data_IF_345098796734
#
_entry.id   IF_345098796734
#
_cell.length_a   1.000
_cell.length_b   1.000
_cell.length_c   1.000
_cell.angle_alpha   90.00
_cell.angle_beta   90.00
_cell.angle_gamma   90.00
#
_symmetry.space_group_name_H-M   'P 1'
#
loop_
_entity.id
_entity.type
_entity.pdbx_description
1 polymer ?
#
# COMPACT_ATOMS: atom_id res chain seq x y z
N UNK A 1 7.73 22.89 14.93
CA UNK A 1 7.78 22.29 14.53
C UNK A 1 8.86 21.36 14.33
N UNK A 2 9.12 19.80 15.18
CA UNK A 2 11.05 19.18 14.53
C UNK A 2 9.90 18.08 13.90
N UNK A 3 10.48 17.38 12.96
CA UNK A 3 10.61 16.22 11.97
C UNK A 3 10.35 14.84 12.79
N UNK A 4 9.45 14.21 13.00
CA UNK A 4 9.16 13.48 13.66
C UNK A 4 9.17 11.93 13.30
N UNK A 5 9.44 11.44 11.98
CA UNK A 5 9.58 10.50 11.38
C UNK A 5 10.21 10.33 9.68
N UNK A 6 11.29 9.45 9.21
CA UNK A 6 11.69 9.31 8.25
C UNK A 6 11.54 8.20 7.23
N UNK A 7 11.21 8.11 6.60
CA UNK A 7 11.27 6.83 5.69
C UNK A 7 12.16 6.39 4.80
N UNK A 8 12.86 5.57 4.30
CA UNK A 8 13.43 5.50 3.21
C UNK A 8 12.85 4.24 2.27
N UNK A 9 12.06 4.59 1.43
CA UNK A 9 11.44 4.23 0.64
C UNK A 9 12.55 3.82 -0.53
N UNK A 10 13.35 3.66 -0.66
CA UNK A 10 15.12 2.97 -1.84
C UNK A 10 14.57 3.69 -3.12
N UNK A 11 13.20 3.50 -3.61
CA UNK A 11 13.16 4.01 -4.99
C UNK A 11 12.08 4.71 -5.19
N UNK A 12 11.86 5.83 -6.70
CA UNK A 12 10.89 6.61 -6.86
C UNK A 12 9.37 6.07 -6.09
N UNK A 13 8.73 7.03 -4.86
CA UNK A 13 7.54 7.15 -4.70
C UNK A 13 6.63 7.40 -5.68
N UNK A 14 5.14 6.18 -5.61
CA UNK A 14 4.28 6.57 -6.95
C UNK A 14 3.19 7.21 -6.27
N UNK A 15 2.91 6.85 -5.23
CA UNK A 15 1.61 7.15 -4.67
C UNK A 15 1.93 7.30 -2.68
N UNK A 16 1.16 7.77 -1.82
CA UNK A 16 0.87 7.85 -0.49
C UNK A 16 -0.73 8.21 -0.08
N UNK A 17 -1.20 7.12 0.71
CA UNK A 17 -2.53 7.62 1.09
C UNK A 17 -2.59 7.47 2.66
N UNK A 18 -3.05 8.15 3.70
CA UNK A 18 -3.56 7.85 4.83
C UNK A 18 -4.31 7.29 5.36
N UNK A 19 -4.00 6.29 6.06
CA UNK A 19 -5.43 5.34 6.60
C UNK A 19 -6.02 5.97 8.30
N UNK A 20 -7.01 6.59 8.09
CA UNK A 20 -7.39 6.86 9.45
C UNK A 20 -8.29 6.27 10.26
N UNK A 21 -8.16 5.13 10.81
CA UNK A 21 -9.20 4.15 11.62
C UNK A 21 -9.78 5.18 13.03
N UNK A 22 -9.59 5.76 13.32
CA UNK A 22 -9.95 6.41 14.66
C UNK A 22 -8.69 7.21 15.18
N UNK A 23 -8.72 7.57 16.41
CA UNK A 23 -7.95 8.68 17.11
C UNK A 23 -6.73 7.69 17.32
N UNK A 24 -6.40 6.84 17.38
CA UNK A 24 -5.58 5.80 18.04
C UNK A 24 -4.44 4.97 16.91
N UNK A 25 -4.86 4.99 15.46
CA UNK A 25 -4.17 4.30 14.54
C UNK A 25 -4.06 5.39 13.19
N UNK A 26 -3.01 6.05 13.12
CA UNK A 26 -2.86 6.91 11.68
C UNK A 26 -1.92 5.80 11.12
N UNK A 27 -2.28 5.82 10.32
CA UNK A 27 -1.16 4.81 9.64
C UNK A 27 -1.01 5.55 8.02
N UNK A 28 0.54 5.23 7.20
CA UNK A 28 0.27 5.90 5.48
C UNK A 28 0.75 4.80 4.71
N UNK A 29 0.21 4.59 3.91
CA UNK A 29 0.44 3.63 2.86
C UNK A 29 1.39 4.12 1.79
N UNK A 30 2.27 3.67 1.53
CA UNK A 30 3.45 4.11 0.05
C UNK A 30 3.24 3.09 -0.63
N UNK A 31 3.46 3.19 -2.24
CA UNK A 31 3.89 2.63 -3.50
C UNK A 31 5.00 3.26 -3.87
N UNK A 32 5.96 2.11 -4.30
CA UNK A 32 6.96 2.59 -4.82
C UNK A 32 7.87 1.66 -5.99
N UNK A 33 8.77 2.06 -6.93
CA UNK A 33 8.88 1.35 -8.03
C UNK A 33 9.70 0.26 -7.39
N UNK A 34 9.38 -0.97 -8.03
CA UNK A 34 9.97 -2.06 -7.70
C UNK A 34 9.62 -2.94 -6.38
N UNK A 35 8.73 -2.07 -5.85
CA UNK A 35 8.26 -2.69 -3.95
C UNK A 35 6.87 -2.82 -4.07
N UNK A 36 6.70 -3.29 -2.66
CA UNK A 36 5.11 -3.55 -2.30
C UNK A 36 4.63 -2.43 -1.92
N UNK A 37 3.21 -2.70 -1.91
CA UNK A 37 2.96 -1.41 -0.96
C UNK A 37 2.95 -1.81 0.44
N UNK A 38 3.55 -0.54 1.42
CA UNK A 38 4.04 -0.66 2.70
C UNK A 38 3.61 -0.08 3.21
N UNK A 39 2.51 -0.47 4.28
CA UNK A 39 1.71 0.57 5.25
C UNK A 39 2.81 0.73 6.43
N UNK A 40 2.98 2.00 6.89
CA UNK A 40 3.60 2.98 8.07
C UNK A 40 3.28 3.15 9.42
N UNK A 41 3.61 2.96 10.20
CA UNK A 41 2.79 4.20 11.66
C UNK A 41 3.30 5.29 11.41
N UNK A 42 3.01 5.80 12.23
CA UNK A 42 3.54 7.52 12.22
C UNK A 42 4.95 7.72 12.96
N UNK A 43 5.12 6.87 13.06
CA UNK A 43 7.02 7.09 14.07
C UNK A 43 7.85 6.46 12.84
N UNK A 44 7.40 5.67 11.69
CA UNK A 44 7.84 5.43 10.11
C UNK A 44 8.31 4.11 10.83
N UNK A 45 7.57 3.36 12.09
CA UNK A 45 8.07 1.95 11.85
C UNK A 45 6.76 1.68 10.52
N UNK A 46 7.78 -0.48 9.79
CA UNK A 46 6.87 -0.94 9.01
C UNK A 46 5.77 -1.53 10.11
N UNK A 47 4.47 -1.10 9.23
CA UNK A 47 3.08 -2.09 9.90
C UNK A 47 3.03 -3.12 9.36
N UNK A 48 2.65 -3.15 8.05
CA UNK A 48 2.37 -4.53 6.92
C UNK A 48 3.06 -4.03 6.05
N UNK A 49 2.75 -5.52 4.61
CA UNK A 49 3.75 -5.01 3.42
C UNK A 49 2.41 -6.07 2.40
N UNK A 50 1.74 -5.35 1.53
CA UNK A 50 0.79 -5.85 0.83
C UNK A 50 1.33 -6.07 -0.98
N UNK A 51 2.06 -7.19 -1.29
CA UNK A 51 2.80 -7.90 -2.44
C UNK A 51 1.59 -8.07 -3.66
N UNK A 52 2.02 -7.30 -4.48
CA UNK A 52 1.32 -7.30 -5.71
C UNK A 52 2.58 -8.02 -6.60
N UNK A 53 2.15 -9.35 -7.24
CA UNK A 53 2.77 -10.81 -7.28
C UNK A 53 2.02 -11.51 -8.98
N UNK A 54 2.55 -11.08 -9.86
CA UNK A 54 1.97 -11.41 -11.32
C UNK A 54 2.21 -12.85 -11.64
N UNK A 55 1.63 -12.71 -12.77
CA UNK A 55 1.84 -14.51 -13.11
C UNK A 55 2.98 -15.16 -14.01
N UNK A 56 3.98 -14.12 -13.66
CA UNK A 56 5.47 -14.55 -13.82
C UNK A 56 6.41 -14.65 -12.39
N UNK A 57 5.64 -14.42 -11.04
CA UNK A 57 5.88 -14.44 -10.09
C UNK A 57 6.93 -13.02 -9.56
N UNK A 58 7.01 -11.80 -10.86
CA UNK A 58 7.14 -10.67 -10.18
C UNK A 58 6.58 -9.80 -9.45
N UNK A 59 6.85 -8.68 -8.44
CA UNK A 59 6.85 -7.93 -8.02
C UNK A 59 6.30 -6.63 -8.79
N UNK A 60 5.16 -6.51 -8.80
CA UNK A 60 4.29 -5.48 -9.59
C UNK A 60 3.83 -4.34 -8.73
N UNK A 61 4.57 -2.93 -9.11
CA UNK A 61 3.97 -1.82 -8.02
C UNK A 61 2.85 -1.30 -8.52
N UNK A 62 2.19 -0.90 -7.22
CA UNK A 62 0.80 0.11 -8.10
C UNK A 62 1.57 1.67 -7.86
N UNK A 63 0.55 2.02 -9.59
CA UNK A 63 0.91 3.50 -9.45
C UNK A 63 0.14 4.25 -8.82
N UNK A 64 -0.97 3.93 -8.10
CA UNK A 64 -1.43 4.85 -6.87
C UNK A 64 -1.86 3.58 -6.15
N UNK A 65 -2.57 4.12 -5.33
CA UNK A 65 -3.11 3.27 -4.11
C UNK A 65 -4.34 3.97 -2.93
N UNK A 66 -5.07 3.48 -2.52
CA UNK A 66 -6.60 4.12 -1.80
C UNK A 66 -7.31 3.11 -1.26
N UNK A 67 -7.60 3.82 0.47
CA UNK A 67 -8.13 2.87 1.39
C UNK A 67 -9.62 2.87 1.14
N UNK A 68 -10.64 1.68 1.26
CA UNK A 68 -12.08 1.75 1.32
C UNK A 68 -12.31 2.76 3.06
N UNK A 69 -13.62 3.49 2.54
CA UNK A 69 -13.91 4.70 3.42
C UNK A 69 -13.75 3.82 5.09
N UNK A 70 -14.07 2.00 5.09
CA UNK A 70 -14.40 1.54 6.26
C UNK A 70 -13.01 1.03 6.47
N UNK A 71 -11.95 1.44 5.93
CA UNK A 71 -10.45 1.46 5.89
C UNK A 71 -10.21 -0.69 6.06
N UNK A 72 -11.36 -0.93 5.72
CA UNK A 72 -10.86 -2.71 5.26
C UNK A 72 -10.45 -3.38 3.95
N UNK A 73 -10.34 -2.61 3.40
CA UNK A 73 -10.02 -3.01 1.88
C UNK A 73 -8.82 -1.69 1.07
N UNK A 74 -7.58 -2.46 0.65
CA UNK A 74 -6.93 -1.27 -0.04
C UNK A 74 -6.70 -1.48 -1.44
N UNK A 75 -6.78 -0.81 -2.32
CA UNK A 75 -7.16 -1.18 -3.60
C UNK A 75 -5.53 -0.35 -4.41
N UNK A 76 -4.89 -1.11 -5.29
CA UNK A 76 -3.97 -1.12 -5.93
C UNK A 76 -4.22 -0.29 -7.44
N UNK A 77 -4.11 0.41 -8.57
CA UNK A 77 -4.00 1.15 -9.61
C UNK A 77 -2.72 -0.12 -10.38
N UNK A 78 -3.09 -0.95 -11.25
CA UNK A 78 -1.86 -1.44 -11.82
C UNK A 78 -1.86 -1.43 -13.53
N UNK A 79 -1.11 -2.14 -14.19
CA UNK A 79 -1.45 -2.36 -15.86
C UNK A 79 -2.33 -3.32 -15.60
N UNK A 80 -3.78 -2.89 -16.40
CA UNK A 80 -4.80 -3.59 -16.66
C UNK A 80 -5.31 -4.29 -15.90
N UNK A 81 -5.76 -3.99 -14.35
CA UNK A 81 -5.79 -4.84 -12.94
C UNK A 81 -5.86 -3.37 -12.32
N UNK A 82 -7.19 -3.74 -11.58
CA UNK A 82 -6.67 -2.63 -9.79
C UNK A 82 -7.30 -4.35 -9.37
N UNK A 83 -5.86 -4.00 -7.95
CA UNK A 83 -5.74 -5.30 -7.08
C UNK A 83 -6.09 -4.74 -5.56
N UNK A 84 -6.81 -5.45 -5.12
CA UNK A 84 -7.54 -5.81 -3.76
C UNK A 84 -7.07 -6.31 -2.59
N UNK A 85 -6.23 -5.53 -1.54
CA UNK A 85 -5.93 -6.48 -0.42
C UNK A 85 -7.06 -5.86 0.75
N UNK A 86 -7.20 -6.84 1.58
CA UNK A 86 -7.78 -7.48 2.81
C UNK A 86 -6.48 -6.36 3.64
N UNK A 87 -7.39 -5.23 4.09
CA UNK A 87 -6.02 -4.25 5.25
C UNK A 87 -5.61 -5.24 6.68
N UNK A 88 -6.49 -5.93 6.97
CA UNK A 88 -6.34 -6.91 8.50
C UNK A 88 -5.62 -8.51 7.73
N UNK A 89 -4.90 -8.70 6.66
CA UNK A 89 -4.38 -9.97 6.46
C UNK A 89 -3.15 -9.40 4.94
N UNK A 90 -2.40 -8.67 5.66
CA UNK A 90 -1.04 -8.13 4.76
C UNK A 90 -0.15 -9.73 4.05
N UNK A 91 -0.23 -9.85 3.18
CA UNK A 91 0.38 -10.34 2.39
C UNK A 91 0.58 -10.22 0.98
N UNK A 92 0.44 -11.45 -0.33
CA UNK A 92 0.08 -11.73 -1.75
C UNK A 92 -1.65 -11.93 -1.59
N UNK A 93 -2.04 -12.13 -0.63
CA UNK A 93 -3.33 -12.98 -1.43
C UNK A 93 -4.29 -11.39 -1.36
N UNK A 94 -4.73 -11.22 -2.97
CA UNK A 94 -5.63 -10.52 -3.55
C UNK A 94 -6.39 -10.82 -4.13
N UNK A 95 -7.22 -9.84 -4.20
CA UNK A 95 -8.68 -9.90 -5.47
C UNK A 95 -8.09 -8.86 -6.69
N UNK A 96 -8.51 -9.32 -7.81
CA UNK A 96 -8.45 -8.49 -8.87
C UNK A 96 -9.67 -8.04 -10.27
N UNK A 97 -9.56 -6.81 -10.48
CA UNK A 97 -10.68 -6.91 -10.93
C UNK A 97 -9.98 -6.19 -12.72
N UNK A 98 -10.05 -6.98 -13.80
CA UNK A 98 -9.38 -6.49 -14.61
C UNK A 98 -10.08 -5.04 -15.45
N UNK A 99 -9.35 -4.25 -15.76
CA UNK A 99 -10.03 -2.79 -16.28
C UNK A 99 -10.39 -2.78 -18.10
N UNK A 100 -9.32 -3.59 -18.94
CA UNK A 100 -9.19 -4.00 -20.14
C UNK A 100 -9.13 -5.50 -20.48
#
# INVERSE_FOLDING_TARGET
MSLVAKIPLGDPIYDANWLCGGADKQLIATTAKHHPVHLWCSDGARYASYRGINHLDELSAAYTITFSNDGRRLYGGHNAHIWIWDTDRPGRQHTTIKTW
#
